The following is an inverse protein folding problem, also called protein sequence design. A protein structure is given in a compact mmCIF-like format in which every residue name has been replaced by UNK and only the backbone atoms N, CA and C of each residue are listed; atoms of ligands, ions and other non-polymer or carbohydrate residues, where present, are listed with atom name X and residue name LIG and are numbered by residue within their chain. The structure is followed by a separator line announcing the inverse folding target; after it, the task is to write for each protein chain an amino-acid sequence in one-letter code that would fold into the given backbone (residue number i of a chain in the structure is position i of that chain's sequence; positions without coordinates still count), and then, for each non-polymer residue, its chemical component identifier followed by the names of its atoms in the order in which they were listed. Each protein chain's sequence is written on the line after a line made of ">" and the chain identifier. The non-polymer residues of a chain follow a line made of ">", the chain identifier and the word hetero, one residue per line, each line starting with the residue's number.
data_IF_648388528903
#
_entry.id   IF_648388528903
#
_cell.length_a   1.000
_cell.length_b   1.000
_cell.length_c   1.000
_cell.angle_alpha   90.00
_cell.angle_beta   90.00
_cell.angle_gamma   90.00
#
_symmetry.space_group_name_H-M   'P 1'
#
loop_
_entity.id
_entity.type
_entity.pdbx_description
1 polymer ?
#
# COMPACT_ATOMS: atom_id res chain seq x y z
N UNK A 1 -28.09 23.03 7.62
CA UNK A 1 -27.78 22.12 6.44
C UNK A 1 -27.68 20.59 6.55
N UNK A 2 -28.34 19.91 7.65
CA UNK A 2 -28.32 18.84 7.46
C UNK A 2 -29.88 18.17 6.97
N UNK A 3 -29.45 17.67 5.84
CA UNK A 3 -31.12 17.36 5.31
C UNK A 3 -30.34 16.83 3.73
N UNK A 4 -30.20 15.45 4.08
CA UNK A 4 -29.51 14.76 2.68
C UNK A 4 -30.23 13.67 2.38
N UNK A 5 -31.37 13.13 1.96
CA UNK A 5 -32.06 12.01 1.92
C UNK A 5 -30.69 11.02 1.45
N UNK A 6 -30.79 9.69 2.38
CA UNK A 6 -29.66 8.95 1.64
C UNK A 6 -29.90 8.66 0.28
N UNK A 7 -28.62 8.78 -0.61
CA UNK A 7 -28.77 8.81 -2.56
C UNK A 7 -28.27 6.90 -1.75
N UNK A 8 -29.23 6.14 -2.16
CA UNK A 8 -28.56 4.96 -2.36
C UNK A 8 -27.53 4.57 -3.04
N UNK A 9 -27.69 5.49 -4.15
CA UNK A 9 -26.71 5.17 -5.52
C UNK A 9 -25.02 5.93 -4.96
N UNK A 10 -25.41 6.88 -3.99
CA UNK A 10 -23.99 7.37 -3.38
C UNK A 10 -22.95 6.23 -2.51
N UNK A 11 -24.00 5.69 -2.03
CA UNK A 11 -23.76 4.47 -0.93
C UNK A 11 -23.20 3.40 -1.64
N UNK A 12 -24.08 3.08 -2.81
CA UNK A 12 -23.18 2.05 -3.91
C UNK A 12 -22.28 2.33 -4.31
N UNK A 13 -22.15 3.56 -4.95
CA UNK A 13 -20.64 3.84 -5.59
C UNK A 13 -19.44 3.72 -4.44
N UNK A 14 -19.85 4.18 -3.29
CA UNK A 14 -18.65 4.39 -2.14
C UNK A 14 -18.26 2.62 -1.94
N UNK A 15 -19.13 1.83 -1.41
CA UNK A 15 -19.27 -0.13 -1.33
C UNK A 15 -18.42 -0.46 -2.38
N UNK A 16 -18.57 -0.22 -3.93
CA UNK A 16 -17.54 -0.61 -4.99
C UNK A 16 -16.10 0.32 -5.11
N UNK A 17 -16.12 1.59 -4.21
CA UNK A 17 -15.04 2.13 -4.60
C UNK A 17 -13.95 1.08 -3.53
N UNK A 18 -14.72 0.87 -2.44
CA UNK A 18 -14.23 0.19 -1.04
C UNK A 18 -13.77 -0.80 -1.63
N UNK A 19 -14.41 -1.90 -1.89
CA UNK A 19 -14.57 -3.14 -3.15
C UNK A 19 -13.11 -2.76 -3.65
N UNK A 20 -12.81 -2.16 -4.31
CA UNK A 20 -12.02 -1.79 -5.87
C UNK A 20 -10.90 -1.66 -5.24
N UNK A 21 -10.50 -0.66 -4.13
CA UNK A 21 -9.30 -0.98 -3.18
C UNK A 21 -8.84 -1.70 -2.57
N UNK A 22 -10.03 -2.53 -1.31
CA UNK A 22 -9.34 -3.32 -1.13
C UNK A 22 -8.40 -4.84 -1.91
N UNK A 23 -9.53 -4.97 -3.49
CA UNK A 23 -8.90 -6.38 -3.90
C UNK A 23 -7.89 -6.07 -4.23
N UNK A 24 -7.97 -4.30 -4.98
CA UNK A 24 -6.83 -4.04 -5.79
C UNK A 24 -5.16 -4.25 -5.26
N UNK A 25 -5.56 -3.33 -3.94
CA UNK A 25 -4.65 -3.45 -2.84
C UNK A 25 -3.95 -4.66 -2.49
N UNK A 26 -5.10 -5.62 -2.03
CA UNK A 26 -4.34 -6.87 -1.59
C UNK A 26 -3.70 -7.91 -2.73
N UNK A 27 -4.34 -7.90 -3.85
CA UNK A 27 -3.70 -8.69 -4.87
C UNK A 27 -1.91 -8.32 -4.89
N UNK A 28 -1.58 -6.96 -4.96
CA UNK A 28 -0.64 -5.71 -4.99
C UNK A 28 -0.06 -5.81 -4.11
N UNK A 29 -0.11 -5.89 -2.73
CA UNK A 29 0.58 -6.00 -1.85
C UNK A 29 1.08 -7.36 -1.52
N UNK A 30 0.16 -8.28 -1.81
CA UNK A 30 0.56 -9.75 -1.58
C UNK A 30 1.50 -9.98 -2.43
N UNK A 31 1.86 -9.72 -3.57
CA UNK A 31 2.51 -10.59 -4.74
C UNK A 31 4.02 -9.59 -4.24
N UNK A 32 3.54 -8.24 -4.23
CA UNK A 32 4.87 -7.66 -3.70
C UNK A 32 5.53 -8.23 -2.25
N UNK A 33 4.72 -8.18 -1.32
CA UNK A 33 5.29 -8.44 -0.19
C UNK A 33 5.77 -9.95 -0.24
N UNK A 34 5.31 -10.94 -0.68
CA UNK A 34 5.91 -12.24 -0.85
C UNK A 34 7.37 -12.35 -1.77
N UNK A 35 7.50 -11.36 -2.85
CA UNK A 35 8.60 -11.38 -3.42
C UNK A 35 9.52 -10.89 -2.66
N UNK A 36 9.29 -9.65 -1.53
CA UNK A 36 10.25 -9.03 -0.69
C UNK A 36 10.24 -10.10 0.74
N UNK A 37 9.77 -10.76 0.81
CA UNK A 37 9.20 -11.97 1.93
C UNK A 37 10.02 -13.08 1.53
N UNK A 38 10.41 -13.30 0.30
CA UNK A 38 11.38 -14.53 -0.40
C UNK A 38 12.46 -14.04 -0.17
N UNK A 39 12.75 -13.03 -1.10
CA UNK A 39 14.19 -12.43 -0.66
C UNK A 39 14.80 -12.10 0.35
N UNK A 40 13.97 -11.85 1.62
CA UNK A 40 14.69 -11.53 2.65
C UNK A 40 15.02 -13.13 3.40
N UNK A 41 13.79 -14.02 3.43
CA UNK A 41 14.11 -15.42 3.71
C UNK A 41 15.81 -15.87 2.94
N UNK A 42 15.57 -15.83 1.70
CA UNK A 42 16.85 -16.02 0.90
C UNK A 42 17.73 -15.64 1.28
N UNK A 43 18.50 -13.89 1.51
CA UNK A 43 19.17 -13.52 2.06
C UNK A 43 19.74 -13.78 3.67
N UNK A 44 19.08 -14.15 4.30
CA UNK A 44 19.35 -14.24 6.11
C UNK A 44 20.09 -15.19 6.07
N UNK A 45 21.11 -15.29 6.97
CA UNK A 45 21.81 -15.93 7.63
C UNK A 45 22.02 -17.22 7.98
N UNK A 46 22.46 -18.07 6.82
CA UNK A 46 22.17 -19.68 6.77
C UNK A 46 21.22 -20.07 5.72
N UNK A 47 20.51 -19.08 5.36
CA UNK A 47 19.72 -18.92 3.80
C UNK A 47 20.79 -19.02 2.48
N UNK A 48 20.43 -19.30 1.51
CA UNK A 48 20.67 -19.79 -0.12
C UNK A 48 21.57 -18.93 -0.82
N UNK A 49 21.00 -17.78 -0.18
CA UNK A 49 22.10 -16.50 -1.16
C UNK A 49 22.50 -15.77 0.09
N UNK A 50 23.28 -16.26 1.30
CA UNK A 50 23.43 -15.58 2.66
C UNK A 50 23.95 -14.26 2.07
N UNK A 51 23.74 -12.96 2.12
CA UNK A 51 24.24 -11.46 2.78
C UNK A 51 23.33 -10.66 3.77
N UNK A 52 24.04 -10.60 4.63
CA UNK A 52 23.59 -9.86 5.91
C UNK A 52 23.56 -8.38 5.64
N UNK A 53 24.15 -7.61 4.49
CA UNK A 53 23.82 -6.59 4.41
C UNK A 53 22.54 -6.20 3.80
N UNK A 54 22.71 -6.81 2.40
CA UNK A 54 21.11 -7.15 1.91
C UNK A 54 20.11 -7.00 2.77
N UNK A 55 20.09 -8.36 3.42
CA UNK A 55 19.07 -8.50 4.59
C UNK A 55 18.53 -7.22 5.43
N UNK A 56 19.53 -6.86 6.00
CA UNK A 56 19.36 -5.96 7.02
C UNK A 56 18.78 -4.43 6.53
N UNK A 57 19.56 -3.92 5.23
CA UNK A 57 19.06 -2.48 4.51
C UNK A 57 17.37 -2.81 4.25
N UNK A 58 16.91 -4.48 3.91
CA UNK A 58 15.73 -4.03 3.55
C UNK A 58 15.38 -4.87 4.45
N UNK A 59 14.98 -5.34 5.52
CA UNK A 59 14.82 -5.20 7.09
C UNK A 59 14.50 -3.97 7.22
N UNK A 60 15.29 -3.37 7.24
CA UNK A 60 15.08 -2.03 8.08
C UNK A 60 14.20 -0.92 7.23
N UNK A 61 14.24 -1.24 5.87
CA UNK A 61 12.92 -0.69 5.07
C UNK A 61 11.60 -0.91 5.31
N UNK A 62 11.76 -2.38 5.79
CA UNK A 62 10.33 -2.83 5.72
C UNK A 62 9.91 -2.18 6.99
N UNK A 63 10.82 -2.43 8.34
CA UNK A 63 10.74 -1.82 9.70
C UNK A 63 9.98 -0.55 10.02
N UNK A 64 10.40 0.39 9.10
CA UNK A 64 10.10 1.56 8.84
C UNK A 64 8.95 1.91 8.36
N UNK A 65 8.64 1.29 7.09
CA UNK A 65 7.56 1.63 6.40
C UNK A 65 6.16 1.13 7.05
N UNK A 66 6.62 0.42 7.55
CA UNK A 66 5.09 -0.61 8.90
C UNK A 66 4.95 0.16 9.62
N UNK A 67 6.26 1.10 10.14
CA UNK A 67 5.89 2.32 11.42
C UNK A 67 5.17 3.13 11.18
N UNK A 68 5.21 4.12 10.04
CA UNK A 68 4.58 5.15 9.25
C UNK A 68 3.20 4.59 9.56
N UNK A 69 2.62 5.48 10.11
CA UNK A 69 0.83 5.47 10.43
C UNK A 69 0.35 5.79 8.74
N UNK A 70 -0.59 5.10 8.51
CA UNK A 70 -0.92 5.07 7.21
C UNK A 70 -1.48 6.82 6.29
N UNK A 71 -2.12 7.32 7.33
CA UNK A 71 -2.61 8.27 7.29
C UNK A 71 -1.38 9.63 6.50
N UNK A 72 -0.18 9.11 7.44
CA UNK A 72 1.39 9.91 6.86
C UNK A 72 1.63 9.96 5.83
N UNK A 73 1.76 8.43 5.51
CA UNK A 73 2.06 7.35 4.57
C UNK A 73 1.27 7.82 3.53
N UNK A 74 -0.34 8.28 3.02
CA UNK A 74 -1.06 8.88 1.95
C UNK A 74 -0.10 10.42 1.65
N UNK A 75 0.08 11.08 2.54
CA UNK A 75 0.30 12.20 2.24
C UNK A 75 1.75 12.35 1.55
N UNK A 76 2.65 11.39 2.35
CA UNK A 76 4.26 11.32 1.66
C UNK A 76 4.39 11.11 0.27
N UNK A 77 3.12 10.15 0.19
CA UNK A 77 3.01 9.81 -1.33
C UNK A 77 2.39 10.32 -2.19
N UNK A 78 1.55 11.46 -2.08
CA UNK A 78 1.04 12.76 -2.70
C UNK A 78 1.78 12.83 -4.33
N UNK A 79 2.86 13.49 -4.18
CA UNK A 79 3.73 13.57 -5.10
C UNK A 79 4.08 12.48 -6.29
N UNK A 80 4.54 11.36 -5.61
CA UNK A 80 4.57 9.90 -6.14
C UNK A 80 3.29 9.29 -6.99
N UNK A 81 2.35 9.70 -5.81
CA UNK A 81 1.36 8.66 -6.75
C UNK A 81 0.40 9.65 -7.84
N UNK A 82 0.67 10.92 -7.53
CA UNK A 82 0.39 12.13 -8.66
C UNK A 82 1.85 12.01 -10.28
N UNK A 83 2.31 11.28 -9.72
CA UNK A 83 3.48 10.92 -10.90
C UNK A 83 3.04 9.83 -11.91
N UNK A 84 2.25 8.60 -10.82
CA UNK A 84 2.11 7.66 -11.60
C UNK A 84 0.50 7.69 -12.30
N UNK A 85 -0.51 7.86 -11.43
CA UNK A 85 -1.72 7.80 -11.62
C UNK A 85 -2.30 9.17 -11.80
N UNK A 86 -1.85 10.46 -12.25
CA UNK A 86 -2.21 11.51 -12.56
C UNK A 86 -2.70 12.63 -11.51
N UNK A 87 -3.43 11.99 -10.77
CA UNK A 87 -4.26 12.72 -9.43
C UNK A 87 -4.43 12.76 -7.89
N UNK A 88 -4.68 13.48 -7.16
CA UNK A 88 -4.29 13.53 -5.93
C UNK A 88 -5.88 12.89 -4.80
N UNK A 89 -6.48 12.71 -5.92
CA UNK A 89 -8.13 12.27 -4.97
C UNK A 89 -8.48 11.07 -5.63
N UNK A 90 -9.58 10.59 -4.73
CA UNK A 90 -10.06 9.59 -5.53
C UNK A 90 -9.61 7.78 -5.44
N UNK A 91 -10.13 6.61 -5.52
CA UNK A 91 -10.06 5.45 -4.83
C UNK A 91 -8.75 5.11 -5.53
N UNK A 92 -7.78 5.49 -6.75
CA UNK A 92 -6.95 4.82 -7.62
C UNK A 92 -5.61 5.86 -6.92
N UNK A 93 -5.92 6.72 -6.28
CA UNK A 93 -4.48 7.78 -5.93
C UNK A 93 -4.52 7.55 -4.56
N UNK A 94 -5.01 6.34 -3.36
CA UNK A 94 -5.27 6.00 -2.18
C UNK A 94 -4.16 4.82 -2.43
N UNK A 95 -4.73 4.05 -3.57
CA UNK A 95 -3.93 2.55 -3.94
C UNK A 95 -2.43 2.86 -3.57
N UNK A 96 -1.08 3.65 -3.69
CA UNK A 96 0.05 3.21 -3.59
C UNK A 96 0.01 3.26 -1.69
N UNK A 97 -0.49 4.30 -1.23
CA UNK A 97 -0.66 4.17 0.28
C UNK A 97 -1.14 2.80 1.01
N UNK A 98 -2.10 2.22 0.29
CA UNK A 98 -2.93 0.78 0.68
C UNK A 98 -1.46 -0.14 0.35
N UNK A 99 -0.78 -0.45 -0.74
CA UNK A 99 0.09 -1.25 -0.71
C UNK A 99 1.16 -1.51 -0.19
N UNK A 100 1.93 0.04 0.22
CA UNK A 100 2.96 -0.03 1.05
C UNK A 100 2.73 -0.19 2.42
N UNK A 101 1.38 0.14 3.46
CA UNK A 101 1.26 0.01 4.50
C UNK A 101 1.05 -1.42 5.37
#
# INVERSE_FOLDING_TARGET
>A
MIGGVLNLDQLFTAINETIYMTLVSLVLATILGLLIGILLYCTQTGGLFQNKIINRVIDVIINVLRAIPFIILLIILIPFTKLIVGTMLGATAALPSLVFA
#
